data_IF_789293283157
#
_entry.id   IF_789293283157
#
_cell.length_a   1.000
_cell.length_b   1.000
_cell.length_c   1.000
_cell.angle_alpha   90.00
_cell.angle_beta   90.00
_cell.angle_gamma   90.00
#
_symmetry.space_group_name_H-M   'P 1'
#
loop_
_entity.id
_entity.type
_entity.pdbx_description
1 polymer ?
#
# COMPACT_ATOMS: atom_id res chain seq x y z
N UNK A 1 0.42 -3.96 -15.30
CA UNK A 1 -1.76 -3.66 -15.35
C UNK A 1 -1.83 -5.31 -16.82
N UNK A 2 -2.13 -6.43 -15.98
CA UNK A 2 -2.56 -7.12 -16.52
C UNK A 2 -3.50 -8.19 -15.77
N UNK A 3 -4.89 -8.56 -16.41
CA UNK A 3 -5.69 -9.18 -15.49
C UNK A 3 -5.40 -10.43 -14.76
N UNK A 4 -4.52 -11.02 -15.04
CA UNK A 4 -3.83 -12.66 -14.60
C UNK A 4 -2.93 -11.94 -13.21
N UNK A 5 -1.94 -10.62 -13.40
CA UNK A 5 -1.37 -10.29 -12.75
C UNK A 5 -2.44 -9.56 -11.49
N UNK A 6 -3.72 -9.28 -11.40
CA UNK A 6 -4.15 -8.61 -10.63
C UNK A 6 -4.99 -10.02 -9.87
N UNK A 7 -5.42 -10.87 -10.71
CA UNK A 7 -6.48 -12.32 -9.83
C UNK A 7 -5.15 -12.71 -8.92
N UNK A 8 -3.64 -13.28 -9.57
CA UNK A 8 -2.60 -13.92 -8.43
C UNK A 8 -2.63 -12.58 -7.50
N UNK A 9 -2.45 -11.68 -7.17
CA UNK A 9 -2.22 -10.58 -6.10
C UNK A 9 -3.79 -10.68 -5.25
N UNK A 10 -4.48 -10.55 -5.79
CA UNK A 10 -5.89 -11.43 -4.92
C UNK A 10 -5.80 -12.46 -4.15
N UNK A 11 -4.90 -13.55 -3.94
CA UNK A 11 -5.04 -14.29 -3.50
C UNK A 11 -4.14 -14.05 -2.34
N UNK A 12 -3.71 -13.07 -1.73
CA UNK A 12 -3.38 -12.33 -0.83
C UNK A 12 -4.72 -11.79 0.20
N UNK A 13 -4.98 -11.01 -1.03
CA UNK A 13 -6.58 -11.07 0.57
C UNK A 13 -7.55 -12.41 0.51
N UNK A 14 -7.85 -13.19 0.11
CA UNK A 14 -8.04 -14.59 0.26
C UNK A 14 -7.67 -15.13 1.22
N UNK A 15 -6.08 -15.40 1.59
CA UNK A 15 -5.18 -15.79 2.44
C UNK A 15 -5.70 -15.06 3.96
N UNK A 16 -5.52 -13.46 3.86
CA UNK A 16 -6.03 -12.90 4.81
C UNK A 16 -7.41 -12.94 5.85
N UNK A 17 -7.94 -13.19 4.95
CA UNK A 17 -9.50 -12.92 4.98
C UNK A 17 -9.85 -14.86 5.92
N UNK A 18 -8.86 -15.95 5.87
CA UNK A 18 -8.64 -17.47 5.88
C UNK A 18 -7.79 -17.04 7.55
N UNK A 19 -7.12 -16.45 7.35
CA UNK A 19 -6.08 -16.59 9.02
C UNK A 19 -6.35 -15.48 9.58
N UNK A 20 -7.41 -14.59 9.57
CA UNK A 20 -7.73 -13.40 10.23
C UNK A 20 -9.22 -13.23 10.49
N UNK A 21 -10.58 -14.29 10.29
CA UNK A 21 -12.10 -14.06 10.06
C UNK A 21 -12.46 -13.15 10.26
N UNK A 22 -11.93 -12.35 11.40
CA UNK A 22 -12.17 -10.89 12.23
C UNK A 22 -11.55 -9.31 11.86
N UNK A 23 -10.99 -9.99 10.28
CA UNK A 23 -10.15 -8.38 10.35
C UNK A 23 -11.76 -7.26 9.65
N UNK A 24 -11.48 -6.12 10.01
CA UNK A 24 -12.17 -4.88 10.18
C UNK A 24 -11.27 -4.22 8.65
N UNK A 25 -10.02 -3.64 8.71
CA UNK A 25 -9.32 -3.34 8.41
C UNK A 25 -8.31 -3.91 7.17
N UNK A 26 -8.21 -3.52 6.02
CA UNK A 26 -6.75 -4.36 5.23
C UNK A 26 -6.47 -3.07 4.28
N UNK A 27 -4.73 -2.66 4.83
CA UNK A 27 -4.15 -1.60 3.89
C UNK A 27 -3.14 -1.76 3.26
N UNK A 28 -3.16 -1.64 1.90
CA UNK A 28 -2.41 -2.16 1.03
C UNK A 28 -1.25 -1.02 0.27
N UNK A 29 -0.57 -1.33 -0.12
CA UNK A 29 0.78 -0.05 -0.93
C UNK A 29 0.09 -0.68 -2.02
N UNK A 30 -0.10 1.00 -2.58
CA UNK A 30 -0.48 1.40 -3.82
C UNK A 30 1.01 1.93 -4.76
N UNK A 31 1.25 1.58 -5.53
CA UNK A 31 1.76 1.93 -7.12
C UNK A 31 0.90 1.91 -8.21
N UNK A 32 1.55 1.20 -9.33
CA UNK A 32 0.69 1.21 -10.66
C UNK A 32 -0.73 0.31 -10.07
N UNK A 33 -1.22 -0.25 -9.06
CA UNK A 33 -2.21 -0.53 -9.03
C UNK A 33 -2.58 -1.90 -8.76
N UNK A 34 -1.67 -2.47 -8.81
CA UNK A 34 -1.83 -4.44 -9.29
C UNK A 34 -2.10 -5.11 -8.18
N UNK A 35 -1.38 -4.83 -7.31
CA UNK A 35 -1.19 -5.65 -5.76
C UNK A 35 -2.77 -4.75 -5.27
N UNK A 36 -3.16 -3.58 -4.76
CA UNK A 36 -4.41 -3.10 -4.40
C UNK A 36 -5.36 -3.17 -5.03
N UNK A 37 -5.47 -3.39 -6.48
CA UNK A 37 -6.64 -4.09 -7.48
C UNK A 37 -6.84 -5.56 -7.15
N UNK A 38 -6.18 -6.68 -6.62
CA UNK A 38 -6.11 -8.13 -6.69
C UNK A 38 -6.64 -8.17 -5.44
N UNK A 39 -6.23 -7.67 -4.68
CA UNK A 39 -6.53 -7.50 -3.16
C UNK A 39 -8.01 -7.15 -2.68
N UNK A 40 -7.92 -5.89 -3.20
CA UNK A 40 -8.96 -4.97 -2.50
C UNK A 40 -10.51 -5.85 -3.39
N UNK A 41 -10.62 -6.45 -4.94
CA UNK A 41 -11.53 -7.15 -5.56
C UNK A 41 -11.71 -8.74 -4.60
N UNK A 42 -10.31 -9.55 -4.27
CA UNK A 42 -10.67 -10.55 -3.45
C UNK A 42 -11.63 -10.03 -2.30
N UNK A 43 -11.45 -9.34 -1.25
CA UNK A 43 -11.63 -8.57 -0.30
C UNK A 43 -13.02 -8.35 -0.12
N UNK A 44 -13.21 -7.84 -1.29
CA UNK A 44 -14.62 -7.33 -1.02
C UNK A 44 -15.88 -8.20 -2.04
N UNK A 45 -15.05 -8.83 -2.48
CA UNK A 45 -16.27 -10.10 -3.26
C UNK A 45 -16.56 -11.12 -1.93
N UNK A 46 -15.93 -11.26 -1.30
CA UNK A 46 -15.92 -12.70 -0.31
C UNK A 46 -16.61 -11.95 1.21
N UNK A 47 -16.11 -11.04 1.57
CA UNK A 47 -16.30 -9.84 3.02
C UNK A 47 -16.39 -8.54 2.53
N UNK A 48 -17.54 -7.70 1.73
CA UNK A 48 -17.72 -7.03 1.22
C UNK A 48 -17.90 -5.27 2.84
N UNK A 49 -18.03 -6.06 4.22
CA UNK A 49 -17.87 -5.21 5.07
C UNK A 49 -16.88 -4.96 5.50
N UNK A 50 -15.76 -5.68 5.07
CA UNK A 50 -13.84 -5.46 5.50
C UNK A 50 -13.51 -4.22 4.61
N UNK A 51 -13.45 -2.88 5.47
CA UNK A 51 -12.46 -1.88 4.64
C UNK A 51 -11.27 -1.93 4.14
N UNK A 52 -10.99 -1.89 2.58
CA UNK A 52 -9.58 -1.56 1.59
C UNK A 52 -9.33 -0.51 1.84
N UNK A 53 -7.97 -0.11 2.54
CA UNK A 53 -7.52 1.05 2.16
C UNK A 53 -5.97 0.98 1.57
N UNK A 54 -6.46 1.61 0.57
CA UNK A 54 -4.62 2.13 -0.22
C UNK A 54 -3.82 2.97 0.46
N UNK A 55 -2.59 2.90 -0.01
CA UNK A 55 -1.51 4.04 0.49
C UNK A 55 -0.73 4.05 -0.13
N UNK A 56 -0.52 5.60 -0.76
CA UNK A 56 0.54 5.79 -1.16
C UNK A 56 1.73 6.95 -0.10
N UNK A 57 2.88 6.97 -1.01
CA UNK A 57 3.77 7.75 -0.33
C UNK A 57 3.36 9.48 -1.01
N UNK A 58 3.41 10.86 -0.28
CA UNK A 58 2.77 12.14 -0.55
C UNK A 58 3.90 12.42 -2.08
N UNK A 59 4.65 11.93 -2.51
CA UNK A 59 5.57 12.53 -3.93
C UNK A 59 4.79 11.30 -4.64
N UNK A 60 4.28 10.39 -4.28
CA UNK A 60 3.56 9.21 -5.87
C UNK A 60 2.41 9.42 -5.44
N UNK A 61 1.52 10.11 -5.19
CA UNK A 61 0.09 10.13 -5.31
C UNK A 61 -1.00 10.37 -5.77
N UNK A 62 -0.82 10.08 -7.13
CA UNK A 62 -1.71 9.96 -8.58
C UNK A 62 -3.21 8.86 -8.19
N UNK A 63 -3.08 8.15 -7.46
CA UNK A 63 -4.36 6.93 -7.37
C UNK A 63 -5.36 8.38 -6.47
N UNK A 64 -4.53 8.42 -5.15
CA UNK A 64 -5.33 9.77 -4.99
C UNK A 64 -5.87 11.05 -5.48
N UNK A 65 -5.52 11.33 -5.55
CA UNK A 65 -6.08 12.18 -6.84
C UNK A 65 -6.87 11.59 -7.82
N UNK A 66 -6.59 10.41 -8.41
CA UNK A 66 -7.71 9.96 -9.21
C UNK A 66 -8.77 10.10 -9.01
N UNK A 67 -9.30 9.18 -7.72
CA UNK A 67 -9.86 8.36 -7.26
C UNK A 67 -10.82 10.07 -6.56
N UNK A 68 -10.19 10.68 -6.08
CA UNK A 68 -10.92 11.85 -5.48
C UNK A 68 -11.56 12.93 -6.87
N UNK A 69 -10.78 12.79 -7.54
CA UNK A 69 -11.38 13.46 -8.81
C UNK A 69 -12.01 12.88 -9.78
N UNK A 70 -12.28 11.45 -9.60
CA UNK A 70 -13.33 10.83 -10.42
C UNK A 70 -12.29 10.43 -11.80
N UNK A 71 -11.33 10.86 -12.19
CA UNK A 71 -10.42 10.82 -13.33
C UNK A 71 -9.24 10.49 -13.29
N UNK A 72 -8.97 9.28 -14.05
CA UNK A 72 -7.50 8.45 -13.99
C UNK A 72 -6.20 9.99 -13.99
N UNK A 73 -6.07 10.24 -13.27
CA UNK A 73 -4.26 11.16 -13.11
C UNK A 73 -3.02 10.40 -13.35
N UNK A 74 -1.93 11.30 -13.93
CA UNK A 74 -0.70 10.64 -14.24
C UNK A 74 0.70 11.69 -13.88
N UNK A 75 0.94 11.39 -12.93
CA UNK A 75 2.05 11.97 -12.32
C UNK A 75 3.67 12.12 -12.87
N UNK A 76 3.85 12.94 -13.71
CA UNK A 76 5.41 13.49 -14.21
C UNK A 76 6.49 12.47 -13.85
N UNK A 77 7.33 11.66 -13.70
CA UNK A 77 8.37 11.06 -13.69
C UNK A 77 9.26 11.83 -12.52
N UNK A 78 9.42 13.18 -13.09
CA UNK A 78 10.25 14.15 -12.00
C UNK A 78 9.37 14.14 -10.77
N UNK A 79 8.21 14.05 -10.76
CA UNK A 79 7.07 14.17 -9.23
C UNK A 79 7.53 13.40 -8.27
N UNK A 80 6.99 12.20 -8.81
CA UNK A 80 6.85 10.71 -8.33
C UNK A 80 8.21 9.74 -8.15
N UNK A 81 9.62 10.26 -8.81
CA UNK A 81 11.02 10.16 -8.89
C UNK A 81 11.59 10.52 -6.67
N UNK A 82 10.60 11.56 -6.78
CA UNK A 82 11.20 12.20 -5.23
C UNK A 82 10.81 11.56 -3.85
N UNK A 83 9.86 10.27 -4.47
CA UNK A 83 9.86 9.54 -2.74
C UNK A 83 11.27 8.41 -2.64
N UNK A 84 11.11 8.06 -1.71
CA UNK A 84 12.17 6.72 -1.43
C UNK A 84 11.62 5.90 -1.99
N UNK A 85 10.42 5.51 -1.80
CA UNK A 85 9.79 4.28 -2.27
C UNK A 85 9.68 3.94 -3.65
N UNK A 86 10.81 3.62 -4.26
CA UNK A 86 11.16 3.53 -5.67
C UNK A 86 10.04 2.48 -6.31
N UNK A 87 9.56 1.54 -5.70
CA UNK A 87 8.37 0.01 -6.61
C UNK A 87 7.38 0.42 -6.47
N UNK A 88 6.93 2.00 -6.13
CA UNK A 88 5.35 2.25 -5.98
C UNK A 88 5.37 3.91 -6.54
N UNK A 89 6.54 4.44 -7.59
CA UNK A 89 6.49 5.10 -8.60
C UNK A 89 5.75 5.39 -9.71
N UNK A 90 5.45 4.10 -9.67
CA UNK A 90 4.65 3.79 -11.37
C UNK A 90 3.12 4.20 -10.89
N UNK A 91 2.51 5.29 -12.04
CA UNK A 91 1.11 5.46 -11.87
C UNK A 91 0.06 4.81 -12.52
N UNK A 92 -1.46 5.16 -12.18
CA UNK A 92 -2.25 3.84 -12.79
C UNK A 92 -2.13 3.48 -13.90
N UNK A 93 -2.71 2.64 -14.13
CA UNK A 93 -3.67 2.20 -15.83
C UNK A 93 -4.98 2.21 -15.43
N UNK A 94 -5.44 2.79 -16.53
CA UNK A 94 -6.75 2.24 -16.91
C UNK A 94 -7.77 0.99 -16.00
N UNK A 95 -7.27 0.08 -16.57
CA UNK A 95 -7.74 -0.95 -15.47
C UNK A 95 -7.20 -1.07 -14.38
N UNK A 96 -6.18 -0.80 -13.65
CA UNK A 96 -6.19 -0.44 -11.96
C UNK A 96 -6.79 0.37 -11.53
N UNK A 97 -6.82 1.94 -12.12
CA UNK A 97 -8.06 2.51 -12.16
C UNK A 97 -9.06 2.22 -11.54
N UNK A 98 -9.94 1.23 -12.72
CA UNK A 98 -10.98 0.93 -12.92
C UNK A 98 -11.73 0.21 -11.14
N UNK A 99 -10.26 -0.83 -11.07
CA UNK A 99 -10.50 -1.65 -9.83
C UNK A 99 -10.54 -0.81 -8.66
N UNK A 100 -9.34 0.01 -8.69
CA UNK A 100 -9.41 0.36 -7.34
C UNK A 100 -10.65 1.95 -7.23
N UNK A 101 -11.22 2.44 -7.52
CA UNK A 101 -12.46 3.14 -8.32
C UNK A 101 -13.81 2.34 -7.59
N UNK A 102 -13.68 1.26 -8.17
CA UNK A 102 -15.01 -0.19 -7.72
C UNK A 102 -14.46 -0.52 -5.85
N UNK A 103 -13.29 -1.08 -5.48
CA UNK A 103 -13.45 -1.72 -4.59
C UNK A 103 -12.28 -1.09 -3.27
N UNK A 104 -11.91 0.08 -3.80
CA UNK A 104 -11.16 0.55 -2.54
C UNK A 104 -12.23 1.37 -1.77
N UNK A 105 -12.29 1.31 -0.44
CA UNK A 105 -13.03 2.63 0.31
C UNK A 105 -12.66 3.95 0.27
N UNK A 106 -11.09 3.76 0.82
CA UNK A 106 -10.24 5.36 1.12
C UNK A 106 -8.63 5.12 0.85
N UNK A 107 -7.83 5.83 0.31
CA UNK A 107 -6.70 6.36 0.23
C UNK A 107 -6.15 7.17 0.92
N UNK A 108 -4.56 6.67 1.85
CA UNK A 108 -4.30 7.20 3.02
C UNK A 108 -2.93 7.88 2.24
N UNK A 109 -2.32 8.75 2.78
CA UNK A 109 -0.91 9.11 2.18
C UNK A 109 0.65 9.44 3.54
N UNK A 110 1.41 8.91 2.95
CA UNK A 110 2.66 9.02 4.40
C UNK A 110 3.76 9.62 3.87
N UNK A 111 4.54 9.76 4.39
CA UNK A 111 5.79 10.93 4.07
C UNK A 111 7.05 9.73 3.90
N UNK A 112 7.87 10.26 3.22
CA UNK A 112 9.32 9.46 3.36
C UNK A 112 9.97 9.22 4.40
N UNK A 113 10.15 10.21 5.69
CA UNK A 113 10.42 9.94 7.42
C UNK A 113 9.58 8.78 7.66
N UNK A 114 7.95 8.95 7.74
CA UNK A 114 7.18 8.31 8.56
C UNK A 114 8.00 6.74 7.85
N UNK A 115 8.20 6.57 6.65
CA UNK A 115 8.11 5.23 5.55
C UNK A 115 9.44 4.69 6.43
N UNK A 116 10.76 5.18 6.38
CA UNK A 116 11.89 5.10 7.20
C UNK A 116 11.80 4.99 8.11
N UNK A 117 11.34 5.46 9.51
CA UNK A 117 10.24 5.25 10.45
C UNK A 117 9.90 3.48 10.93
N UNK A 118 9.33 3.91 9.97
CA UNK A 118 8.56 2.17 9.64
C UNK A 118 9.50 1.30 9.66
N UNK A 119 10.32 1.36 8.29
CA UNK A 119 11.50 0.55 8.42
C UNK A 119 12.06 0.13 9.40
N UNK A 120 12.51 1.25 10.25
CA UNK A 120 13.41 0.65 11.70
C UNK A 120 12.70 -0.05 12.60
N UNK A 121 11.20 0.57 12.71
CA UNK A 121 10.72 -0.61 13.31
C UNK A 121 10.40 -1.91 12.95
N UNK A 122 9.86 -2.15 11.35
CA UNK A 122 10.32 -3.51 11.42
C UNK A 122 10.98 -4.44 11.49
N UNK A 123 12.13 -3.48 10.94
CA UNK A 123 13.49 -4.43 11.49
C UNK A 123 13.66 -5.03 13.10
N UNK A 124 13.75 -3.61 13.75
CA UNK A 124 13.87 -3.87 15.48
C UNK A 124 13.30 -4.61 16.26
N UNK A 125 11.79 -4.60 15.79
CA UNK A 125 10.75 -5.13 16.66
C UNK A 125 9.97 -6.54 16.19
N UNK A 126 10.66 -6.93 14.94
CA UNK A 126 9.84 -7.76 14.22
C UNK A 126 10.76 -8.86 13.42
N UNK A 127 12.04 -8.17 13.43
CA UNK A 127 12.76 -8.94 12.68
C UNK A 127 12.65 -8.60 10.71
N UNK A 128 11.59 -8.61 10.79
CA UNK A 128 11.25 -8.60 9.43
C UNK A 128 12.13 -7.02 8.20
N UNK A 129 12.91 -7.48 7.73
CA UNK A 129 13.60 -6.63 6.80
C UNK A 129 12.79 -6.00 5.50
N UNK A 130 12.28 -4.63 5.63
CA UNK A 130 11.30 -4.43 4.34
C UNK A 130 12.18 -3.20 3.72
N UNK A 131 12.16 -3.01 2.31
CA UNK A 131 12.72 -2.00 1.61
C UNK A 131 11.60 -0.74 1.85
N UNK A 132 11.91 0.56 1.62
CA UNK A 132 10.94 1.50 1.27
C UNK A 132 9.45 1.10 1.08
N UNK A 133 9.53 0.82 -0.29
CA UNK A 133 7.91 0.64 -0.84
C UNK A 133 7.75 -0.69 0.03
N UNK A 134 8.25 -1.67 0.50
CA UNK A 134 7.69 -2.76 1.60
C UNK A 134 6.85 -2.18 2.87
N UNK A 135 7.39 -0.71 3.31
CA UNK A 135 6.86 -0.61 4.26
C UNK A 135 5.37 0.43 4.51
N UNK A 136 5.15 1.02 3.08
CA UNK A 136 4.34 2.51 2.41
C UNK A 136 3.01 1.73 3.32
N UNK A 137 2.46 0.05 3.59
CA UNK A 137 1.30 0.41 4.10
C UNK A 137 1.27 -0.03 5.62
N UNK A 138 1.85 -0.14 5.88
CA UNK A 138 2.49 -0.48 8.03
C UNK A 138 3.09 1.14 8.37
N UNK A 139 3.33 2.07 7.09
CA UNK A 139 3.54 3.57 7.48
C UNK A 139 2.33 4.02 8.11
N UNK A 140 1.51 3.81 7.17
CA UNK A 140 -0.24 4.42 7.66
C UNK A 140 -0.76 3.81 8.74
N UNK A 141 -0.27 2.68 9.37
CA UNK A 141 -1.31 2.18 10.32
C UNK A 141 -0.48 2.65 11.52
N UNK A 142 1.24 2.81 11.40
CA UNK A 142 1.75 3.88 12.45
C UNK A 142 1.50 5.28 12.53
N UNK A 143 1.29 5.68 11.77
CA UNK A 143 1.89 7.24 11.60
C UNK A 143 0.24 8.22 11.29
N UNK A 144 -0.91 7.59 10.64
CA UNK A 144 -1.96 7.80 9.98
C UNK A 144 -3.40 7.01 11.05
N UNK A 145 -2.70 6.72 11.81
CA UNK A 145 -4.36 5.41 12.72
C UNK A 145 -5.60 6.33 12.69
N UNK A 146 -5.29 8.01 12.79
CA UNK A 146 -6.58 8.94 12.89
C UNK A 146 -7.15 8.61 11.56
N UNK A 147 -7.02 8.64 10.24
CA UNK A 147 -7.27 8.43 9.36
C UNK A 147 -7.87 6.64 8.37
N UNK A 148 -7.60 6.04 9.72
CA UNK A 148 -8.05 4.51 9.58
C UNK A 148 -9.29 4.18 10.68
N UNK A 149 -10.09 3.33 10.09
CA UNK A 149 -11.29 2.97 10.32
C UNK A 149 -10.48 2.31 11.93
N UNK A 150 -11.62 2.18 12.65
CA UNK A 150 -11.35 0.92 13.94
C UNK A 150 -11.48 -0.04 13.44
N UNK A 151 -10.80 -0.82 14.36
CA UNK A 151 -10.94 -2.57 14.76
C UNK A 151 -9.45 -3.38 14.23
N UNK A 152 -9.24 -4.46 14.07
CA UNK A 152 -8.62 -5.54 13.29
C UNK A 152 -8.15 -4.87 12.26
N UNK A 153 -6.84 -5.10 12.54
CA UNK A 153 -5.75 -4.46 11.47
C UNK A 153 -4.86 -5.15 10.60
N UNK A 154 -5.27 -5.40 9.33
CA UNK A 154 -4.23 -6.03 8.26
C UNK A 154 -3.30 -5.28 7.65
N UNK A 155 -1.76 -5.03 7.92
CA UNK A 155 -0.89 -4.11 6.81
C UNK A 155 -0.16 -5.12 5.52
N UNK A 156 -0.42 -5.00 4.80
CA UNK A 156 0.46 -5.99 3.55
C UNK A 156 1.71 -5.47 3.59
N UNK A 157 2.81 -5.95 4.55
CA UNK A 157 4.27 -5.60 3.82
C UNK A 157 4.79 -7.21 2.73
N UNK A 158 6.10 -5.47 1.95
CA UNK A 158 5.88 -6.08 0.69
C UNK A 158 7.19 -6.61 0.11
N UNK A 159 7.87 -5.66 -0.32
CA UNK A 159 9.25 -5.99 -0.88
C UNK A 159 10.50 -5.73 0.51
N UNK A 160 11.71 -6.62 0.50
CA UNK A 160 12.82 -6.73 0.93
C UNK A 160 14.14 -6.54 0.40
N UNK A 161 14.21 -5.77 -0.67
CA UNK A 161 15.39 -5.59 -1.57
C UNK A 161 15.58 -4.04 -0.79
N UNK A 162 16.24 -3.96 0.14
CA UNK A 162 16.84 -2.51 0.67
C UNK A 162 18.31 -2.21 0.48
N UNK A 163 18.85 -1.62 0.05
CA UNK A 163 19.90 -1.17 -0.14
C UNK A 163 20.59 -1.33 1.60
N UNK A 164 21.89 -2.15 1.86
CA UNK A 164 22.67 -2.20 3.05
C UNK A 164 22.64 -0.93 3.90
N UNK A 165 23.33 0.01 2.73
CA UNK A 165 23.87 0.86 3.19
C UNK A 165 22.80 2.29 3.59
N UNK A 166 21.74 2.16 3.00
CA UNK A 166 20.27 3.04 3.58
C UNK A 166 19.72 2.15 5.01
N UNK A 167 19.98 0.71 5.07
CA UNK A 167 19.40 0.08 6.02
C UNK A 167 20.23 0.13 7.27
N UNK A 168 21.28 0.45 7.20
CA UNK A 168 22.60 0.72 7.94
C UNK A 168 21.85 1.77 8.50
N UNK A 169 22.24 3.23 7.50
CA UNK A 169 21.51 4.24 8.05
C UNK A 169 20.06 4.52 8.91
N UNK A 170 18.79 3.73 8.37
CA UNK A 170 17.98 4.14 9.05
C UNK A 170 18.06 3.29 10.78
N UNK A 171 18.95 2.30 10.54
CA UNK A 171 18.70 1.54 11.97
C UNK A 171 19.96 2.20 13.19
N UNK A 172 21.02 3.40 12.44
CA UNK A 172 21.23 4.07 13.40
C UNK A 172 20.56 5.26 14.07
N UNK A 173 19.59 5.31 13.33
CA UNK A 173 18.60 6.82 14.03
C UNK A 173 17.84 6.40 15.51
#
# INVERSE_FOLDING_TARGET
DHPDIIAGQGTIGIEILADLPSVAVVVVPIGGGGLASGVATAVKSIAPHVTVVGVEPEHAADAAESLRTGVRCAWSVARTGRTIADGVRICLSDLTFAHLRAHLDAVVTVTDAEILATVATLARSTRTIAEPSGAVALAAVLHRRAQLPDGETVAVVTGGNIDPALLATVLHR
#
